data_IF_994007484710
#
_entry.id   IF_994007484710
#
_cell.length_a   1.000
_cell.length_b   1.000
_cell.length_c   1.000
_cell.angle_alpha   90.00
_cell.angle_beta   90.00
_cell.angle_gamma   90.00
#
_symmetry.space_group_name_H-M   'P 1'
#
loop_
_entity.id
_entity.type
_entity.pdbx_description
1 polymer ?
#
# COMPACT_ATOMS: atom_id res chain seq x y z
N UNK A 1 10.02 7.69 -6.35
CA UNK A 1 8.88 6.51 -5.91
C UNK A 1 8.41 6.73 -4.59
N UNK A 2 7.61 6.14 -4.50
CA UNK A 2 6.88 5.59 -2.93
C UNK A 2 6.42 4.37 -2.65
N UNK A 3 6.03 4.07 -1.76
CA UNK A 3 4.86 2.74 -1.32
C UNK A 3 4.06 3.38 -0.32
N UNK A 4 2.53 2.43 -0.49
CA UNK A 4 1.83 2.54 0.87
C UNK A 4 1.57 1.08 1.45
N UNK A 5 1.41 1.28 2.84
CA UNK A 5 1.15 0.22 3.41
C UNK A 5 -0.45 0.44 3.75
N UNK A 6 -1.16 -0.91 3.79
CA UNK A 6 -2.22 -0.75 4.70
C UNK A 6 -2.67 -1.92 5.44
N UNK A 7 -2.38 -1.66 6.43
CA UNK A 7 -2.03 -2.76 8.04
C UNK A 7 -3.64 -2.78 8.33
N UNK A 8 -3.54 -3.72 8.88
CA UNK A 8 -4.95 -4.38 10.07
C UNK A 8 -4.80 -5.33 10.78
N UNK A 9 -4.83 -4.69 11.93
CA UNK A 9 -4.50 -5.06 13.14
C UNK A 9 -5.88 -5.66 13.96
N UNK A 10 -5.62 -7.58 14.90
CA UNK A 10 -6.57 -8.09 15.63
C UNK A 10 -6.16 -8.49 16.97
N UNK A 11 -7.09 -8.10 17.86
CA UNK A 11 -6.99 -8.52 18.97
C UNK A 11 -8.41 -9.24 19.37
N UNK A 12 -8.24 -10.18 20.41
CA UNK A 12 -9.62 -11.10 20.67
C UNK A 12 -9.58 -10.04 22.22
N UNK A 13 -9.48 -8.64 22.11
CA UNK A 13 -9.89 -7.95 23.63
C UNK A 13 -8.90 -6.57 23.17
N UNK A 14 -9.28 -5.80 23.78
CA UNK A 14 -8.63 -4.49 23.30
C UNK A 14 -7.01 -4.12 24.20
N UNK A 15 -6.52 -4.50 24.54
CA UNK A 15 -5.29 -4.72 25.23
C UNK A 15 -4.45 -5.57 24.26
N UNK A 16 -4.95 -6.40 24.14
CA UNK A 16 -4.31 -7.56 22.53
C UNK A 16 -4.20 -6.81 21.53
N UNK A 17 -5.37 -5.96 21.24
CA UNK A 17 -5.52 -4.96 19.94
C UNK A 17 -4.35 -4.21 19.98
N UNK A 18 -4.33 -3.78 21.48
CA UNK A 18 -3.37 -2.66 21.49
C UNK A 18 -2.02 -2.90 21.11
N UNK A 19 -1.43 -4.39 21.84
CA UNK A 19 -0.75 -4.67 21.94
C UNK A 19 0.04 -5.57 20.56
N UNK A 20 -1.15 -5.21 19.54
CA UNK A 20 -0.45 -5.99 17.90
C UNK A 20 -0.12 -4.33 17.53
N UNK A 21 -0.82 -3.08 17.49
CA UNK A 21 -0.76 -1.95 16.92
C UNK A 21 0.54 -1.67 17.60
N UNK A 22 0.78 -1.48 19.01
CA UNK A 22 2.34 -1.41 19.30
C UNK A 22 3.69 -2.09 18.70
N UNK A 23 3.67 -3.64 18.55
CA UNK A 23 4.22 -4.24 18.09
C UNK A 23 4.39 -3.46 16.35
N UNK A 24 3.59 -3.43 15.56
CA UNK A 24 3.77 -3.15 14.46
C UNK A 24 4.55 -1.62 14.28
N UNK A 25 3.92 -0.55 15.22
CA UNK A 25 4.75 0.42 15.21
C UNK A 25 6.36 0.22 15.45
N UNK A 26 6.54 -0.51 16.59
CA UNK A 26 7.99 -0.70 16.66
C UNK A 26 8.32 -1.44 15.43
N UNK A 27 8.08 -2.66 14.98
CA UNK A 27 8.62 -2.54 13.00
C UNK A 27 8.77 -1.51 12.13
N UNK A 28 7.82 -0.49 12.06
CA UNK A 28 7.75 0.35 11.21
C UNK A 28 8.75 1.36 11.38
N UNK A 29 9.28 1.39 12.95
CA UNK A 29 9.87 2.97 13.40
C UNK A 29 11.56 1.85 13.18
N UNK A 30 11.75 0.78 13.37
CA UNK A 30 12.81 -0.10 13.48
C UNK A 30 13.95 0.02 12.08
N UNK A 31 12.44 -0.28 10.84
CA UNK A 31 12.74 -0.09 9.68
C UNK A 31 13.56 1.06 9.17
N UNK A 32 13.31 2.87 10.08
CA UNK A 32 13.78 3.56 9.50
C UNK A 32 13.53 4.08 8.02
N UNK A 33 12.82 3.58 7.71
CA UNK A 33 12.17 4.04 6.09
C UNK A 33 11.40 5.87 6.94
N UNK A 34 11.71 6.51 6.08
CA UNK A 34 10.88 7.55 6.25
C UNK A 34 9.08 7.97 5.46
N UNK A 35 8.79 8.41 6.26
CA UNK A 35 6.96 8.50 6.29
C UNK A 35 6.61 9.42 5.85
N UNK A 36 6.05 9.83 4.74
CA UNK A 36 5.33 10.96 3.95
C UNK A 36 4.17 11.34 4.72
N UNK A 37 3.84 10.84 5.57
CA UNK A 37 1.85 11.38 6.06
C UNK A 37 2.55 11.79 7.35
N UNK A 38 2.00 13.34 7.46
CA UNK A 38 2.01 13.97 8.50
C UNK A 38 1.73 13.16 10.34
N UNK A 39 1.14 12.05 9.70
CA UNK A 39 0.81 11.64 11.17
C UNK A 39 2.02 10.40 11.86
N UNK A 40 2.44 10.25 10.61
CA UNK A 40 3.91 9.21 10.73
C UNK A 40 3.54 8.01 11.66
N UNK A 41 4.30 7.32 12.21
CA UNK A 41 4.91 5.81 12.46
C UNK A 41 3.89 6.17 14.49
N UNK A 42 2.79 6.43 14.37
CA UNK A 42 2.25 6.52 15.75
C UNK A 42 0.89 6.11 15.56
N UNK A 43 -0.11 5.61 16.81
CA UNK A 43 -1.30 5.46 17.23
C UNK A 43 -2.38 5.64 16.17
N UNK A 44 -2.15 7.01 16.24
CA UNK A 44 -3.37 7.98 15.90
C UNK A 44 -3.19 7.68 13.72
N UNK A 45 -2.09 6.36 13.13
CA UNK A 45 -1.94 6.07 12.40
C UNK A 45 -3.15 4.99 12.00
N UNK A 46 -3.91 4.52 13.10
CA UNK A 46 -4.99 3.45 13.25
C UNK A 46 -6.15 4.14 13.16
N UNK A 47 -7.27 3.39 12.71
CA UNK A 47 -8.57 3.56 12.68
C UNK A 47 -9.26 2.72 13.43
N UNK A 48 -10.15 2.87 14.07
CA UNK A 48 -10.97 1.88 14.98
C UNK A 48 -12.37 1.74 14.57
N UNK A 49 -12.93 2.96 14.41
CA UNK A 49 -14.42 3.36 13.96
C UNK A 49 -14.46 2.51 12.38
N UNK A 50 -15.37 1.25 12.26
CA UNK A 50 -15.59 1.06 10.63
C UNK A 50 -15.90 1.88 9.99
N UNK A 51 -16.22 2.90 9.90
CA UNK A 51 -16.79 3.60 8.58
C UNK A 51 -15.73 4.21 8.55
N UNK A 52 -14.37 4.70 9.36
CA UNK A 52 -13.18 5.27 9.30
C UNK A 52 -12.03 3.84 8.52
N UNK A 53 -12.58 3.28 9.06
CA UNK A 53 -11.06 2.00 8.41
C UNK A 53 -11.55 1.96 6.65
N UNK A 54 -13.01 0.82 6.95
CA UNK A 54 -13.93 0.72 5.56
C UNK A 54 -12.86 1.65 4.22
N UNK A 55 -12.88 2.62 4.60
CA UNK A 55 -12.63 3.85 3.32
C UNK A 55 -11.49 2.91 2.77
N UNK A 56 -10.33 2.71 3.47
CA UNK A 56 -8.92 2.61 2.91
C UNK A 56 -9.55 1.37 2.62
N UNK A 57 -10.02 0.31 3.05
CA UNK A 57 -10.47 -1.24 2.19
C UNK A 57 -10.82 -0.78 0.65
N UNK A 58 -11.93 -0.03 0.71
CA UNK A 58 -12.52 0.72 -0.34
C UNK A 58 -11.84 0.92 -1.54
N UNK A 59 -10.88 1.71 -0.92
CA UNK A 59 -9.84 2.28 -1.92
C UNK A 59 -8.66 1.08 -2.33
N UNK A 60 -8.56 0.36 -1.44
CA UNK A 60 -7.62 -1.23 -1.79
C UNK A 60 -8.29 -2.24 -3.38
N UNK A 61 -9.80 -2.08 -2.95
CA UNK A 61 -10.55 -2.93 -3.44
C UNK A 61 -10.78 -2.12 -5.02
N UNK A 62 -11.00 -1.12 -5.25
CA UNK A 62 -11.14 -0.21 -6.24
C UNK A 62 -9.93 0.29 -6.64
N UNK A 63 -8.95 -0.28 -6.49
CA UNK A 63 -7.60 0.24 -7.14
C UNK A 63 -7.81 -0.11 -8.67
N UNK A 64 -8.24 -1.08 -9.28
CA UNK A 64 -7.58 -1.67 -10.64
C UNK A 64 -8.87 -0.79 -11.25
N UNK A 65 -10.27 -0.91 -10.88
CA UNK A 65 -11.07 -0.40 -11.97
C UNK A 65 -10.84 1.20 -12.05
N UNK A 66 -10.26 2.00 -10.73
CA UNK A 66 -10.10 3.23 -10.84
C UNK A 66 -8.90 3.24 -11.78
N UNK A 67 -7.87 2.68 -11.69
CA UNK A 67 -6.65 2.62 -12.71
C UNK A 67 -6.95 2.74 -14.16
N UNK A 68 -7.62 1.21 -14.80
CA UNK A 68 -8.37 1.52 -15.81
C UNK A 68 -9.25 1.98 -16.35
N UNK A 69 -10.29 2.70 -15.59
CA UNK A 69 -10.89 3.87 -16.07
C UNK A 69 -10.20 5.22 -16.56
N UNK A 70 -9.46 5.50 -15.53
CA UNK A 70 -8.47 6.85 -15.98
C UNK A 70 -7.42 6.62 -17.36
N UNK A 71 -7.65 5.70 -17.76
CA UNK A 71 -6.84 5.59 -19.45
C UNK A 71 -7.88 6.53 -20.75
N UNK A 72 -7.07 6.56 -21.27
CA UNK A 72 -7.32 7.18 -22.32
C UNK A 72 -8.12 6.44 -22.83
N UNK A 73 -9.43 6.70 -23.95
CA UNK A 73 -10.39 6.35 -24.39
C UNK A 73 -9.47 5.88 -25.95
N UNK A 74 -9.70 4.45 -26.26
CA UNK A 74 -9.34 3.74 -27.22
C UNK A 74 -7.95 3.45 -26.79
N UNK A 75 -7.42 3.34 -25.31
CA UNK A 75 -6.35 2.42 -25.01
C UNK A 75 -6.72 0.70 -24.34
N UNK A 76 -5.89 -0.16 -23.94
CA UNK A 76 -6.02 -1.28 -23.46
C UNK A 76 -5.47 -1.25 -22.23
N UNK A 77 -6.29 -1.57 -20.98
CA UNK A 77 -5.39 -1.73 -19.65
C UNK A 77 -4.44 -3.43 -19.91
N UNK A 78 -3.22 -3.89 -19.43
CA UNK A 78 -2.78 -4.59 -18.92
C UNK A 78 -2.29 -5.41 -18.36
N UNK A 79 -3.30 -6.08 -17.59
CA UNK A 79 -2.78 -6.38 -16.27
C UNK A 79 -2.38 -7.78 -16.11
N UNK A 80 -0.96 -8.24 -15.16
CA UNK A 80 -0.67 -8.86 -15.18
C UNK A 80 -0.45 -9.10 -13.44
N UNK A 81 -0.12 -11.03 -13.35
CA UNK A 81 0.23 -11.30 -11.92
C UNK A 81 1.90 -11.39 -11.57
N UNK A 82 2.66 -11.09 -11.03
CA UNK A 82 4.01 -11.56 -11.05
C UNK A 82 4.33 -12.25 -9.56
N UNK A 83 4.82 -13.15 -9.69
CA UNK A 83 5.01 -13.81 -8.69
C UNK A 83 6.35 -13.83 -8.36
N UNK A 84 7.12 -12.82 -7.25
CA UNK A 84 8.65 -13.04 -6.66
C UNK A 84 8.59 -12.90 -5.16
N UNK A 85 10.04 -13.07 -4.64
CA UNK A 85 10.25 -13.18 -2.97
C UNK A 85 10.22 -12.18 -2.85
N UNK A 86 9.89 -11.43 -1.59
CA UNK A 86 9.19 -10.74 -0.81
C UNK A 86 10.39 -9.95 -0.83
N UNK A 87 11.96 -10.36 -0.73
CA UNK A 87 12.91 -9.35 -0.16
C UNK A 87 13.53 -9.09 -1.71
N UNK A 88 12.84 -9.24 -2.96
CA UNK A 88 13.48 -8.82 -4.62
C UNK A 88 11.76 -7.83 -4.68
N UNK A 89 10.80 -8.28 -4.03
CA UNK A 89 9.43 -6.50 -4.71
C UNK A 89 9.97 -5.37 -4.92
N UNK A 90 10.83 -4.96 -3.91
CA UNK A 90 11.18 -3.25 -3.97
C UNK A 90 11.81 -3.30 -5.66
N UNK A 91 12.78 -3.71 -5.33
CA UNK A 91 13.67 -4.34 -6.70
C UNK A 91 12.97 -4.29 -8.04
N UNK A 92 11.92 -5.71 -7.92
CA UNK A 92 11.48 -5.82 -9.03
C UNK A 92 10.72 -4.84 -9.43
N UNK A 93 9.64 -3.94 -8.45
CA UNK A 93 8.92 -2.94 -8.55
C UNK A 93 9.76 -1.31 -9.80
N UNK A 94 11.10 -1.34 -9.04
CA UNK A 94 11.96 -0.12 -9.90
C UNK A 94 12.33 -0.97 -11.19
N UNK A 95 12.62 -2.19 -11.29
CA UNK A 95 13.16 -2.64 -12.77
C UNK A 95 11.61 -2.62 -13.90
N UNK A 96 10.45 -2.72 -13.36
CA UNK A 96 9.18 -2.24 -14.07
C UNK A 96 8.97 -1.03 -14.55
N UNK A 97 9.13 -0.40 -13.38
CA UNK A 97 8.49 1.12 -14.06
C UNK A 97 10.22 1.42 -14.45
N UNK A 98 11.18 1.09 -14.55
CA UNK A 98 11.93 1.57 -15.76
C UNK A 98 12.31 1.00 -17.17
N UNK A 99 11.56 -0.76 -17.15
CA UNK A 99 10.61 -0.71 -18.39
C UNK A 99 9.91 -0.07 -19.40
N UNK A 100 8.68 0.04 -17.89
CA UNK A 100 7.68 1.41 -18.97
C UNK A 100 7.84 2.28 -19.42
N UNK A 101 9.05 2.96 -18.54
CA UNK A 101 9.82 4.79 -18.97
C UNK A 101 10.23 4.79 -20.40
N UNK A 102 11.38 3.34 -20.56
CA UNK A 102 12.26 2.69 -21.46
C UNK A 102 11.25 2.52 -22.76
N UNK A 103 9.76 2.39 -22.65
CA UNK A 103 9.08 1.74 -24.09
C UNK A 103 7.58 2.96 -24.01
N UNK A 104 7.89 4.06 -23.33
CA UNK A 104 7.30 4.74 -23.31
C UNK A 104 5.62 4.85 -22.66
N UNK A 105 5.35 4.27 -21.95
CA UNK A 105 3.97 3.63 -21.01
C UNK A 105 4.47 5.12 -19.98
N UNK A 106 3.82 6.34 -20.37
CA UNK A 106 3.83 7.40 -19.23
C UNK A 106 3.11 7.29 -18.14
N UNK A 107 1.94 6.91 -18.32
CA UNK A 107 1.28 6.48 -17.59
C UNK A 107 0.76 5.62 -16.52
N UNK A 108 2.22 4.79 -16.56
CA UNK A 108 2.56 3.59 -15.74
C UNK A 108 3.54 4.17 -14.64
#
# INVERSE_FOLDING_TARGET
EGAALLIECRGEDEAALKAAIDEVLIALRNSKVPVASQVGYNEEAFRHDPKEYNVFWDARKGLIPIVGGARETGTSMLLEDVACSTEKLGKMSKDLIAIFRKWGYHDA
#
